data_IF_378440516773
#
_entry.id   IF_378440516773
#
_cell.length_a   1.000
_cell.length_b   1.000
_cell.length_c   1.000
_cell.angle_alpha   90.00
_cell.angle_beta   90.00
_cell.angle_gamma   90.00
#
_symmetry.space_group_name_H-M   'P 1'
#
loop_
_entity.id
_entity.type
_entity.pdbx_description
1 polymer ?
#
# COMPACT_ATOMS: atom_id res chain seq x y z
N UNK A 1 -42.74 -13.24 16.56
CA UNK A 1 -42.19 -13.13 14.86
C UNK A 1 -41.19 -13.53 14.93
N UNK A 2 -41.08 -14.76 14.41
CA UNK A 2 -39.53 -15.56 13.86
C UNK A 2 -38.63 -14.80 12.90
N UNK A 3 -37.53 -14.12 13.78
CA UNK A 3 -36.80 -13.76 12.40
C UNK A 3 -36.25 -14.61 11.36
N UNK A 4 -36.47 -13.96 9.86
CA UNK A 4 -36.33 -14.95 9.18
C UNK A 4 -34.78 -15.33 8.88
N UNK A 5 -34.37 -16.46 8.67
CA UNK A 5 -32.41 -16.68 8.92
C UNK A 5 -32.38 -16.53 7.40
N UNK A 6 -31.52 -15.95 6.98
CA UNK A 6 -30.65 -15.79 5.71
C UNK A 6 -29.44 -16.65 5.32
N UNK A 7 -29.55 -16.79 4.72
CA UNK A 7 -28.00 -17.86 4.61
C UNK A 7 -27.46 -16.66 3.12
N UNK A 8 -26.47 -16.22 3.26
CA UNK A 8 -25.45 -15.19 2.87
C UNK A 8 -24.16 -15.56 2.08
N UNK A 9 -23.95 -15.64 0.82
CA UNK A 9 -23.16 -16.24 -0.09
C UNK A 9 -22.00 -15.07 -0.27
N UNK A 10 -20.86 -14.98 0.27
CA UNK A 10 -19.54 -14.50 -0.20
C UNK A 10 -18.32 -14.40 -1.49
N UNK A 11 -18.18 -13.96 -2.18
CA UNK A 11 -17.66 -14.29 -3.13
C UNK A 11 -16.30 -13.78 -3.65
N UNK A 12 -15.25 -14.25 -2.46
CA UNK A 12 -14.08 -13.17 -2.28
C UNK A 12 -13.04 -13.86 -1.97
N UNK A 13 -11.72 -13.69 -2.57
CA UNK A 13 -10.22 -14.10 -2.61
C UNK A 13 -9.60 -13.79 -1.12
N UNK A 14 -9.82 -14.99 -0.48
CA UNK A 14 -9.45 -14.34 1.24
C UNK A 14 -7.44 -14.44 0.96
N UNK A 15 -6.97 -15.03 -0.10
CA UNK A 15 -5.53 -14.28 -0.39
C UNK A 15 -5.27 -13.10 -0.34
N UNK A 16 -5.86 -12.17 -1.19
CA UNK A 16 -5.43 -10.66 -0.96
C UNK A 16 -6.10 -9.79 0.36
N UNK A 17 -5.51 -9.22 0.76
CA UNK A 17 -5.72 -7.96 1.69
C UNK A 17 -7.14 -7.27 1.58
N UNK A 18 -7.10 -6.83 0.44
CA UNK A 18 -8.11 -6.15 0.11
C UNK A 18 -9.71 -6.52 0.43
N UNK A 19 -9.95 -8.06 -0.33
CA UNK A 19 -10.81 -9.12 0.37
C UNK A 19 -10.50 -9.54 1.37
N UNK A 20 -9.84 -9.36 1.98
CA UNK A 20 -9.70 -10.02 3.56
C UNK A 20 -10.74 -8.67 4.57
N UNK A 21 -10.36 -7.42 4.18
CA UNK A 21 -11.01 -6.10 5.02
C UNK A 21 -12.09 -5.82 4.15
N UNK A 22 -12.87 -6.32 3.30
CA UNK A 22 -14.17 -6.32 2.97
C UNK A 22 -15.13 -7.44 3.83
N UNK A 23 -14.62 -8.27 3.70
CA UNK A 23 -15.08 -9.57 4.18
C UNK A 23 -15.41 -9.53 5.70
N UNK A 24 -14.20 -7.96 6.36
CA UNK A 24 -14.18 -7.95 7.79
C UNK A 24 -15.57 -6.92 7.61
N UNK A 25 -15.37 -6.20 6.79
CA UNK A 25 -16.36 -5.28 7.03
C UNK A 25 -18.26 -5.70 7.05
N UNK A 26 -18.02 -6.56 6.20
CA UNK A 26 -19.20 -7.20 6.21
C UNK A 26 -19.40 -7.94 7.69
N UNK A 27 -18.81 -8.70 8.14
CA UNK A 27 -18.64 -9.39 9.60
C UNK A 27 -18.91 -8.21 10.53
N UNK A 28 -18.52 -7.06 10.88
CA UNK A 28 -18.63 -5.40 11.29
C UNK A 28 -20.11 -5.32 11.22
N UNK A 29 -20.52 -5.20 10.17
CA UNK A 29 -22.36 -4.97 10.13
C UNK A 29 -22.90 -6.13 10.78
N UNK A 30 -22.70 -7.28 10.46
CA UNK A 30 -23.19 -8.41 11.42
C UNK A 30 -23.66 -8.18 12.53
N UNK A 31 -21.95 -7.58 13.60
CA UNK A 31 -21.93 -7.24 14.78
C UNK A 31 -22.82 -6.17 15.14
N UNK A 32 -22.80 -5.34 14.83
CA UNK A 32 -23.80 -4.10 15.00
C UNK A 32 -25.21 -4.38 14.80
N UNK A 33 -25.93 -5.08 13.40
CA UNK A 33 -26.86 -4.86 13.49
C UNK A 33 -27.73 -6.27 13.85
N UNK A 34 -26.63 -7.17 14.77
CA UNK A 34 -27.56 -8.71 15.47
C UNK A 34 -28.60 -9.36 14.24
N UNK A 35 -28.36 -8.99 13.00
CA UNK A 35 -28.96 -9.91 11.99
C UNK A 35 -28.79 -11.29 12.31
N UNK A 36 -30.37 -12.30 11.67
CA UNK A 36 -29.88 -13.60 11.81
C UNK A 36 -29.30 -13.96 10.44
N UNK A 37 -27.72 -13.84 10.14
CA UNK A 37 -27.61 -14.30 8.78
C UNK A 37 -26.83 -15.53 8.97
N UNK A 38 -26.87 -16.54 8.40
CA UNK A 38 -25.87 -17.51 7.91
C UNK A 38 -24.96 -17.45 7.10
N UNK A 39 -23.80 -16.63 7.17
CA UNK A 39 -23.21 -16.51 6.35
C UNK A 39 -22.22 -17.90 5.80
N UNK A 40 -21.78 -17.98 4.53
CA UNK A 40 -21.39 -18.92 4.21
C UNK A 40 -20.09 -18.14 3.44
N UNK A 41 -19.05 -18.93 3.73
CA UNK A 41 -17.20 -18.67 2.78
C UNK A 41 -16.72 -19.98 2.68
N UNK A 42 -16.43 -20.54 1.78
CA UNK A 42 -15.64 -21.56 1.37
C UNK A 42 -14.75 -21.60 2.23
N UNK A 43 -14.25 -23.38 2.67
CA UNK A 43 -13.05 -23.66 4.01
C UNK A 43 -11.75 -23.38 2.74
N UNK A 44 -11.65 -23.05 1.31
CA UNK A 44 -9.96 -23.11 1.07
C UNK A 44 -10.18 -21.05 0.60
N UNK A 45 -10.89 -20.60 1.16
CA UNK A 45 -11.45 -19.15 0.91
C UNK A 45 -10.83 -18.74 -0.40
N UNK A 46 -11.66 -19.71 -1.71
CA UNK A 46 -11.25 -19.29 -2.80
C UNK A 46 -12.77 -19.13 -3.29
N UNK A 47 -12.93 -18.39 -4.39
CA UNK A 47 -14.57 -18.52 -5.33
C UNK A 47 -14.12 -19.62 -5.84
N UNK A 48 -14.86 -20.47 -5.92
CA UNK A 48 -15.04 -21.72 -6.44
C UNK A 48 -16.24 -21.26 -7.17
N UNK A 49 -16.08 -20.98 -8.66
CA UNK A 49 -17.68 -20.24 -9.01
C UNK A 49 -18.10 -21.74 -9.82
N UNK A 50 -17.55 -22.63 -10.04
CA UNK A 50 -18.10 -24.00 -10.42
C UNK A 50 -19.44 -24.92 -9.76
N UNK A 51 -20.44 -24.89 -10.16
CA UNK A 51 -21.97 -24.94 -9.70
C UNK A 51 -22.10 -23.82 -9.08
N UNK A 52 -22.22 -22.67 -8.87
CA UNK A 52 -22.28 -21.43 -7.86
C UNK A 52 -24.36 -21.70 -7.38
N UNK A 53 -24.93 -22.10 -8.75
CA UNK A 53 -26.54 -22.11 -8.62
C UNK A 53 -26.88 -22.77 -7.86
N UNK A 54 -26.37 -24.29 -7.15
CA UNK A 54 -26.60 -25.19 -6.52
C UNK A 54 -26.55 -25.32 -4.90
N UNK A 55 -25.56 -23.94 -4.80
CA UNK A 55 -25.35 -23.46 -3.49
C UNK A 55 -25.89 -22.48 -2.80
N UNK A 56 -26.40 -21.60 -4.00
CA UNK A 56 -26.72 -19.80 -4.06
C UNK A 56 -27.25 -19.86 -2.07
N UNK A 57 -27.14 -18.86 -1.07
CA UNK A 57 -28.44 -18.64 -0.63
C UNK A 57 -29.15 -17.39 -0.97
N UNK A 58 -29.80 -16.93 0.12
CA UNK A 58 -31.03 -16.00 0.05
C UNK A 58 -30.43 -14.02 -0.84
N UNK A 59 -29.06 -14.50 -0.90
CA UNK A 59 -28.47 -13.04 -1.26
C UNK A 59 -26.69 -13.10 -1.47
N UNK A 60 -25.82 -12.42 -2.18
CA UNK A 60 -25.23 -12.46 -2.53
C UNK A 60 -24.26 -11.38 -2.70
N UNK A 61 -22.86 -11.72 -1.95
CA UNK A 61 -21.57 -10.02 -1.89
C UNK A 61 -20.33 -10.72 -2.72
N UNK A 62 -20.07 -10.15 -3.52
CA UNK A 62 -19.29 -10.99 -4.58
C UNK A 62 -17.56 -9.91 -5.13
N UNK A 63 -16.86 -10.43 -5.63
CA UNK A 63 -15.76 -9.58 -6.66
C UNK A 63 -16.11 -9.37 -7.57
N UNK A 64 -16.57 -7.93 -8.26
CA UNK A 64 -17.18 -7.52 -9.55
C UNK A 64 -15.90 -7.27 -10.50
N UNK A 65 -14.90 -7.20 -9.89
CA UNK A 65 -13.38 -7.14 -10.53
C UNK A 65 -12.87 -8.27 -11.42
N UNK A 66 -13.91 -9.73 -11.18
CA UNK A 66 -13.73 -10.74 -11.89
C UNK A 66 -14.35 -10.80 -12.27
N UNK A 67 -14.24 -11.22 -14.04
CA UNK A 67 -15.37 -11.16 -14.98
C UNK A 67 -16.18 -12.65 -14.83
N UNK A 68 -15.27 -13.70 -14.44
CA UNK A 68 -15.97 -15.08 -14.22
C UNK A 68 -16.76 -15.02 -13.44
N UNK A 69 -16.78 -14.17 -12.29
CA UNK A 69 -17.79 -14.00 -11.47
C UNK A 69 -19.12 -13.45 -11.63
N UNK A 70 -18.94 -12.52 -12.50
CA UNK A 70 -19.95 -11.72 -13.48
C UNK A 70 -20.81 -12.80 -14.43
N UNK A 71 -19.71 -13.53 -14.81
CA UNK A 71 -20.09 -14.39 -15.72
C UNK A 71 -21.40 -15.37 -15.34
N UNK A 72 -20.88 -16.05 -14.40
CA UNK A 72 -21.88 -16.73 -13.18
C UNK A 72 -22.83 -16.47 -12.98
N UNK A 73 -23.05 -15.27 -12.18
CA UNK A 73 -24.33 -14.23 -11.74
C UNK A 73 -25.33 -13.93 -12.43
N UNK A 74 -25.05 -13.62 -13.76
CA UNK A 74 -25.39 -13.08 -14.80
C UNK A 74 -27.25 -13.71 -14.26
N UNK A 75 -27.55 -14.52 -14.50
CA UNK A 75 -29.21 -15.44 -14.14
C UNK A 75 -29.35 -15.79 -13.54
N UNK A 76 -28.82 -15.14 -12.01
CA UNK A 76 -29.09 -15.02 -10.48
C UNK A 76 -30.63 -14.49 -10.24
N UNK A 77 -31.18 -14.58 -9.82
CA UNK A 77 -32.26 -13.79 -9.46
C UNK A 77 -32.26 -13.28 -7.59
N UNK A 78 -31.76 -13.94 -7.25
CA UNK A 78 -31.01 -13.50 -5.48
C UNK A 78 -30.91 -11.90 -5.60
N UNK A 79 -30.78 -11.21 -4.68
CA UNK A 79 -30.44 -9.90 -4.42
C UNK A 79 -28.81 -10.11 -4.28
N UNK A 80 -28.19 -9.45 -5.45
CA UNK A 80 -26.26 -9.49 -5.75
C UNK A 80 -25.88 -7.60 -5.20
N UNK A 81 -25.12 -7.70 -4.24
CA UNK A 81 -24.06 -6.67 -3.90
C UNK A 81 -22.89 -6.90 -4.41
N UNK A 82 -22.38 -5.88 -6.10
CA UNK A 82 -21.46 -6.26 -6.29
C UNK A 82 -20.39 -5.20 -6.02
N UNK A 83 -18.88 -5.96 -5.27
CA UNK A 83 -17.87 -4.78 -4.64
C UNK A 83 -16.26 -4.82 -5.79
N UNK A 84 -16.03 -3.75 -5.99
CA UNK A 84 -15.11 -3.69 -6.40
C UNK A 84 -14.20 -2.17 -7.17
N UNK A 85 -13.75 -1.75 -8.15
CA UNK A 85 -13.40 -0.65 -8.83
C UNK A 85 -14.18 0.09 -9.18
N UNK A 86 -14.29 1.78 -8.93
CA UNK A 86 -14.92 2.89 -9.37
C UNK A 86 -14.74 2.51 -11.09
N UNK A 87 -15.66 2.91 -11.99
CA UNK A 87 -15.63 3.32 -13.40
C UNK A 87 -15.39 4.80 -13.99
N UNK A 88 -14.70 5.30 -14.35
CA UNK A 88 -14.67 6.75 -15.39
C UNK A 88 -16.38 7.35 -15.74
N UNK A 89 -16.31 5.95 -16.62
CA UNK A 89 -17.48 5.88 -17.66
C UNK A 89 -19.02 5.38 -16.51
N UNK A 90 -20.21 6.05 -16.50
CA UNK A 90 -21.19 5.47 -15.92
C UNK A 90 -21.50 3.85 -16.28
N UNK A 91 -21.54 3.86 -17.63
CA UNK A 91 -22.02 2.99 -18.72
C UNK A 91 -20.95 1.64 -18.65
N UNK A 92 -19.79 1.94 -17.88
CA UNK A 92 -19.07 0.66 -18.11
C UNK A 92 -19.37 -0.25 -16.20
N UNK A 93 -20.69 0.55 -15.28
CA UNK A 93 -20.49 -0.48 -14.21
C UNK A 93 -21.48 -1.62 -14.71
N UNK A 94 -21.13 -2.80 -14.17
CA UNK A 94 -22.24 -4.03 -14.00
C UNK A 94 -23.55 -3.81 -13.52
N UNK A 95 -24.41 -4.23 -14.38
CA UNK A 95 -25.89 -3.79 -14.44
C UNK A 95 -26.59 -4.61 -12.78
N UNK A 96 -26.02 -4.28 -11.88
CA UNK A 96 -26.19 -4.77 -9.70
C UNK A 96 -26.11 -4.12 -9.15
N UNK A 97 -26.55 -3.62 -8.09
CA UNK A 97 -25.94 -2.44 -6.86
C UNK A 97 -24.48 -2.98 -6.40
N UNK A 98 -23.62 -1.90 -6.82
CA UNK A 98 -22.31 -1.34 -6.69
C UNK A 98 -21.50 -0.53 -5.80
N UNK A 99 -20.61 -1.09 -5.04
CA UNK A 99 -19.61 -0.81 -3.74
C UNK A 99 -18.61 -0.63 -4.75
N UNK A 100 -17.78 0.49 -4.68
CA UNK A 100 -16.92 1.17 -5.76
C UNK A 100 -16.47 1.47 -4.48
N UNK A 101 -14.63 1.14 -4.50
CA UNK A 101 -13.51 1.99 -3.95
C UNK A 101 -13.22 2.58 -5.33
N UNK A 102 -13.27 3.87 -4.63
CA UNK A 102 -12.88 5.29 -5.62
C UNK A 102 -11.33 5.22 -6.17
N UNK A 103 -11.36 4.84 -7.70
CA UNK A 103 -10.00 4.74 -8.23
C UNK A 103 -9.14 6.09 -8.45
N UNK A 104 -9.92 6.95 -8.55
CA UNK A 104 -9.83 8.36 -9.01
C UNK A 104 -9.05 8.70 -7.55
N UNK A 105 -10.09 9.08 -6.38
CA UNK A 105 -9.29 9.62 -5.53
C UNK A 105 -8.09 8.81 -4.72
N UNK A 106 -7.89 7.27 -5.05
CA UNK A 106 -6.62 6.82 -4.53
C UNK A 106 -5.90 7.22 -5.19
N UNK A 107 -5.64 7.06 -6.56
CA UNK A 107 -4.47 8.25 -7.11
C UNK A 107 -4.25 9.30 -7.23
N UNK A 108 -4.97 10.14 -6.66
CA UNK A 108 -5.28 11.54 -6.40
C UNK A 108 -4.37 11.71 -4.80
N UNK A 109 -4.62 10.90 -3.88
CA UNK A 109 -4.14 10.54 -2.72
C UNK A 109 -2.87 10.40 -2.46
N UNK A 110 -2.03 9.35 -3.70
CA UNK A 110 -0.86 9.20 -3.84
C UNK A 110 -0.25 10.42 -4.46
N UNK A 111 -1.12 10.87 -5.39
CA UNK A 111 -0.17 12.23 -6.30
C UNK A 111 0.14 13.16 -4.80
N UNK A 112 -1.02 13.98 -4.49
CA UNK A 112 -1.19 14.81 -3.49
C UNK A 112 0.36 14.51 -2.43
N UNK A 113 0.15 12.98 -1.64
CA UNK A 113 1.00 12.75 -0.52
C UNK A 113 2.44 13.42 -1.30
N UNK A 114 2.91 12.85 -2.80
CA UNK A 114 4.18 12.75 -3.34
C UNK A 114 4.45 14.67 -3.32
N UNK A 115 3.12 15.15 -4.08
CA UNK A 115 3.39 16.54 -4.32
C UNK A 115 3.58 17.48 -3.33
N UNK A 116 3.26 16.96 -1.93
CA UNK A 116 3.21 17.64 -0.74
C UNK A 116 4.89 17.67 -0.04
N UNK A 117 5.27 16.66 -0.25
CA UNK A 117 6.97 16.27 -0.41
C UNK A 117 7.35 16.97 -1.19
N UNK A 118 6.96 18.27 -2.49
CA UNK A 118 7.83 18.99 -2.90
C UNK A 118 8.68 17.92 -4.37
N UNK A 119 7.94 16.78 -4.15
CA UNK A 119 7.94 16.24 -5.85
C UNK A 119 7.45 16.68 -6.93
N UNK A 120 8.12 17.22 -7.82
CA UNK A 120 7.85 17.64 -9.02
C UNK A 120 8.03 16.57 -10.63
N UNK A 121 8.16 15.71 -10.22
CA UNK A 121 8.12 14.61 -11.46
C UNK A 121 7.61 13.87 -11.12
N UNK A 122 6.30 13.07 -12.36
CA UNK A 122 5.80 11.94 -11.82
C UNK A 122 5.91 10.58 -13.09
N UNK A 123 5.70 9.62 -12.34
CA UNK A 123 5.43 8.35 -13.31
C UNK A 123 4.53 7.54 -12.50
N UNK A 124 4.39 6.66 -13.44
CA UNK A 124 3.18 5.43 -12.90
C UNK A 124 3.72 4.23 -13.50
N UNK A 125 3.71 3.19 -12.62
CA UNK A 125 3.64 1.81 -12.96
C UNK A 125 2.64 0.50 -13.00
N UNK A 126 1.97 0.70 -13.80
CA UNK A 126 0.96 0.46 -13.89
C UNK A 126 0.71 -1.49 -14.56
N UNK A 127 0.07 -2.31 -15.24
CA UNK A 127 -0.44 -3.17 -15.64
C UNK A 127 -1.00 -3.13 -17.14
N UNK A 128 -0.39 -4.05 -17.79
CA UNK A 128 -0.67 -4.41 -19.17
C UNK A 128 -2.57 -4.51 -19.22
N UNK A 129 -3.22 -3.75 -20.48
CA UNK A 129 -4.13 -4.34 -20.48
C UNK A 129 -4.33 -5.99 -20.47
N UNK A 130 -3.85 -6.44 -21.33
CA UNK A 130 -3.92 -8.22 -21.23
C UNK A 130 -3.99 -8.78 -19.69
N UNK A 131 -4.23 -8.05 -18.69
CA UNK A 131 -4.60 -8.73 -17.66
C UNK A 131 -5.72 -9.19 -16.85
N UNK A 132 -6.73 -8.53 -17.53
CA UNK A 132 -7.98 -8.40 -17.59
C UNK A 132 -8.25 -7.23 -16.10
N UNK A 133 -7.70 -6.92 -15.64
CA UNK A 133 -7.42 -6.12 -14.20
C UNK A 133 -8.33 -4.55 -14.61
N UNK A 134 -9.29 -4.63 -14.72
CA UNK A 134 -10.11 -2.85 -15.38
C UNK A 134 -9.81 -1.94 -14.23
N UNK A 135 -9.86 -1.89 -13.28
CA UNK A 135 -8.84 -0.81 -12.17
C UNK A 135 -8.08 -0.21 -12.07
N UNK A 136 -7.09 -1.42 -13.21
CA UNK A 136 -5.68 -0.79 -13.61
C UNK A 136 -5.49 0.13 -14.75
N UNK A 137 -6.53 0.35 -15.39
CA UNK A 137 -6.60 1.11 -16.54
C UNK A 137 -7.40 2.32 -16.14
N UNK A 138 -7.97 2.30 -15.27
CA UNK A 138 -9.29 3.27 -14.50
C UNK A 138 -7.91 3.96 -13.75
N UNK A 139 -7.33 3.53 -13.11
CA UNK A 139 -5.82 4.18 -12.15
C UNK A 139 -4.94 4.97 -12.88
N UNK A 140 -4.98 4.31 -14.08
CA UNK A 140 -3.60 4.89 -14.95
C UNK A 140 -4.02 5.93 -15.85
N UNK A 141 -5.37 5.80 -16.01
CA UNK A 141 -6.36 7.16 -16.70
C UNK A 141 -6.47 7.83 -15.80
N UNK A 142 -6.84 7.83 -14.74
CA UNK A 142 -7.01 8.36 -13.55
C UNK A 142 -5.53 9.72 -12.83
N UNK A 143 -4.44 9.36 -13.39
CA UNK A 143 -3.28 9.26 -13.18
C UNK A 143 -2.97 10.41 -14.40
N UNK A 144 -2.89 10.29 -15.26
CA UNK A 144 -2.99 10.76 -16.82
C UNK A 144 -3.29 11.98 -17.21
N UNK A 145 -4.93 12.01 -16.37
CA UNK A 145 -6.25 13.30 -15.85
C UNK A 145 -5.34 13.93 -15.17
N UNK A 146 -4.59 13.63 -13.95
CA UNK A 146 -4.31 14.70 -12.67
C UNK A 146 -2.69 15.10 -13.03
N UNK A 147 -2.22 14.60 -13.59
CA UNK A 147 -0.42 15.09 -14.24
C UNK A 147 -1.09 16.24 -15.35
N UNK A 148 -1.88 16.19 -15.98
CA UNK A 148 -2.30 16.73 -17.05
C UNK A 148 -2.89 18.01 -16.47
N UNK A 149 -3.93 18.01 -15.23
CA UNK A 149 -4.37 18.98 -14.71
C UNK A 149 -3.82 20.25 -13.84
N UNK A 150 -2.82 19.17 -13.57
CA UNK A 150 -0.96 20.30 -12.45
C UNK A 150 -0.50 20.68 -13.51
N UNK A 151 -0.39 20.43 -14.86
CA UNK A 151 0.79 20.77 -15.92
C UNK A 151 1.92 20.07 -15.56
N UNK A 152 1.83 18.51 -14.93
CA UNK A 152 3.38 17.73 -15.29
C UNK A 152 3.50 17.21 -16.30
N UNK A 153 4.84 16.72 -16.12
CA UNK A 153 4.89 15.77 -17.25
C UNK A 153 4.79 14.57 -16.67
N UNK A 154 3.86 13.51 -16.93
CA UNK A 154 3.56 12.04 -16.34
C UNK A 154 4.44 11.19 -17.34
N UNK A 155 4.99 10.47 -16.93
CA UNK A 155 5.41 9.08 -17.12
C UNK A 155 4.89 7.68 -16.99
N UNK A 156 4.22 7.40 -18.19
CA UNK A 156 3.37 5.58 -18.05
C UNK A 156 4.49 4.01 -18.23
N UNK A 157 4.21 3.60 -17.20
CA UNK A 157 4.74 2.06 -17.95
C UNK A 157 4.35 1.22 -17.30
N UNK A 158 3.49 0.30 -17.93
CA UNK A 158 2.46 -0.29 -17.61
C UNK A 158 3.58 -1.88 -17.54
N UNK A 159 4.37 -1.91 -17.91
CA UNK A 159 5.63 -3.49 -17.44
C UNK A 159 4.72 -4.04 -17.80
N UNK A 160 4.96 -5.85 -17.59
CA UNK A 160 5.14 -6.74 -17.90
C UNK A 160 4.08 -7.18 -16.82
N UNK A 161 3.71 -8.78 -17.14
CA UNK A 161 2.87 -9.97 -15.99
C UNK A 161 3.98 -10.39 -15.31
N UNK A 162 3.85 -10.65 -14.18
CA UNK A 162 4.72 -11.06 -13.04
C UNK A 162 4.55 -12.73 -12.62
N UNK A 163 5.05 -13.48 -14.05
CA UNK A 163 4.71 -15.02 -14.04
C UNK A 163 5.90 -15.28 -13.36
N UNK A 164 6.49 -16.45 -13.05
CA UNK A 164 7.78 -16.78 -12.75
C UNK A 164 8.98 -16.92 -14.41
N UNK A 165 7.53 -17.29 -15.04
CA UNK A 165 8.36 -17.74 -16.70
C UNK A 165 9.30 -16.50 -17.25
N UNK A 166 8.66 -15.51 -16.55
CA UNK A 166 8.83 -14.26 -17.48
C UNK A 166 9.47 -13.34 -16.50
N UNK A 167 10.21 -13.71 -15.36
CA UNK A 167 10.59 -12.70 -13.95
C UNK A 167 12.18 -12.29 -14.18
N UNK A 168 12.65 -12.73 -14.54
CA UNK A 168 14.12 -12.43 -15.21
C UNK A 168 13.63 -11.22 -16.41
N UNK A 169 13.50 -11.21 -17.25
CA UNK A 169 12.77 -10.50 -18.02
C UNK A 169 12.09 -9.01 -17.61
N UNK A 170 11.15 -9.41 -17.05
CA UNK A 170 10.32 -8.26 -16.77
C UNK A 170 11.28 -7.08 -15.83
N UNK A 171 12.26 -8.17 -14.94
CA UNK A 171 12.89 -7.17 -14.20
C UNK A 171 13.68 -6.66 -14.69
N UNK A 172 15.03 -6.93 -15.61
CA UNK A 172 15.68 -6.51 -16.75
C UNK A 172 14.53 -4.99 -17.59
N UNK A 173 13.54 -4.99 -18.21
CA UNK A 173 12.87 -4.28 -18.84
C UNK A 173 12.52 -3.13 -17.54
N UNK A 174 12.08 -3.38 -16.25
CA UNK A 174 11.90 -2.74 -15.88
C UNK A 174 13.31 -1.73 -15.26
N UNK A 175 14.45 -2.45 -14.98
CA UNK A 175 15.46 -1.97 -14.59
C UNK A 175 15.49 -0.76 -15.99
N UNK A 176 15.99 -1.01 -17.40
CA UNK A 176 16.02 -0.05 -18.15
C UNK A 176 14.85 1.08 -17.94
N UNK A 177 13.57 1.08 -17.66
CA UNK A 177 13.13 2.32 -17.61
C UNK A 177 13.29 3.03 -16.50
N UNK A 178 13.37 1.92 -15.15
CA UNK A 178 13.92 3.13 -14.01
C UNK A 178 15.13 3.90 -14.39
N UNK A 179 16.47 3.53 -14.87
CA UNK A 179 16.83 4.02 -15.54
C UNK A 179 16.67 5.11 -16.05
N UNK A 180 16.04 5.17 -17.18
CA UNK A 180 15.40 6.54 -17.81
C UNK A 180 14.67 7.54 -16.98
N UNK A 181 14.29 7.36 -15.38
CA UNK A 181 14.09 7.91 -15.03
C UNK A 181 14.69 9.46 -14.42
N UNK A 182 14.11 10.51 -14.56
CA UNK A 182 15.35 11.49 -13.93
C UNK A 182 15.26 11.18 -12.66
N UNK A 183 16.52 11.84 -11.40
CA UNK A 183 16.20 12.04 -9.92
C UNK A 183 14.84 12.79 -9.68
N UNK A 184 14.52 12.54 -8.55
CA UNK A 184 13.49 13.54 -7.65
C UNK A 184 11.93 12.93 -8.33
N UNK A 185 12.01 11.91 -8.85
CA UNK A 185 11.10 11.09 -9.93
C UNK A 185 10.02 10.37 -8.98
N UNK A 186 8.69 10.63 -8.47
CA UNK A 186 7.62 10.01 -7.51
C UNK A 186 7.12 9.57 -8.45
N UNK A 187 7.02 7.96 -7.94
CA UNK A 187 6.57 6.46 -8.90
C UNK A 187 5.31 6.18 -8.28
N UNK A 188 3.93 6.55 -8.69
CA UNK A 188 2.94 5.58 -8.25
C UNK A 188 2.91 4.26 -8.74
N UNK A 189 2.69 3.24 -7.63
CA UNK A 189 2.35 1.93 -8.64
C UNK A 189 1.19 1.60 -7.95
N UNK A 190 0.00 1.01 -9.15
CA UNK A 190 -1.18 0.70 -9.22
C UNK A 190 -1.37 -0.23 -7.93
N UNK A 191 -0.81 -0.85 -7.44
CA UNK A 191 -0.64 -1.99 -7.12
C UNK A 191 0.64 -2.16 -5.61
N UNK A 192 0.46 -2.43 -4.53
CA UNK A 192 1.71 -2.53 -3.82
C UNK A 192 2.48 -3.73 -3.59
N UNK A 193 2.15 -4.59 -4.62
CA UNK A 193 2.87 -6.04 -5.48
C UNK A 193 3.33 -5.15 -6.42
N UNK A 194 3.20 -4.47 -6.58
CA UNK A 194 4.29 -3.51 -8.06
C UNK A 194 4.90 -2.81 -7.36
N UNK A 195 4.64 -2.21 -6.97
CA UNK A 195 5.74 -0.78 -5.82
C UNK A 195 7.13 -1.88 -5.37
N UNK A 196 6.64 -3.21 -4.75
CA UNK A 196 7.52 -3.92 -4.23
C UNK A 196 8.52 -4.68 -5.81
N UNK A 197 7.55 -4.96 -6.57
CA UNK A 197 8.53 -5.25 -7.64
C UNK A 197 9.61 -4.17 -7.67
N UNK A 198 8.99 -2.64 -8.04
CA UNK A 198 9.64 -2.09 -8.18
C UNK A 198 11.03 -1.45 -6.95
N UNK A 199 10.79 -1.38 -6.20
CA UNK A 199 11.65 -1.74 -4.80
C UNK A 199 12.62 -2.39 -5.33
N UNK A 200 12.91 -3.78 -5.30
CA UNK A 200 13.38 -4.92 -5.87
C UNK A 200 14.34 -4.58 -6.97
N UNK A 201 13.76 -4.38 -7.76
CA UNK A 201 14.67 -3.65 -9.34
C UNK A 201 15.73 -2.54 -8.22
N UNK A 202 15.28 -1.45 -7.28
CA UNK A 202 15.98 -0.69 -7.45
C UNK A 202 17.04 -1.25 -6.07
N UNK A 203 16.63 -2.00 -5.11
CA UNK A 203 18.10 -2.84 -4.53
C UNK A 203 19.07 -3.47 -5.40
N UNK A 204 18.37 -3.92 -6.62
CA UNK A 204 19.47 -4.67 -7.29
C UNK A 204 20.48 -3.82 -8.18
N UNK A 205 19.60 -2.95 -7.86
CA UNK A 205 20.80 -1.53 -8.95
C UNK A 205 20.93 -0.67 -8.21
N UNK A 206 21.26 -0.85 -6.87
CA UNK A 206 21.45 0.05 -5.83
C UNK A 206 20.81 1.84 -6.30
N UNK A 207 19.84 1.78 -6.78
CA UNK A 207 19.25 3.07 -6.73
C UNK A 207 18.61 3.55 -5.41
N UNK A 208 19.30 4.93 -5.10
CA UNK A 208 18.77 5.13 -3.73
C UNK A 208 16.98 5.73 -3.85
N UNK A 209 16.23 5.02 -2.82
CA UNK A 209 15.28 5.50 -2.71
C UNK A 209 15.14 5.75 -0.99
N UNK A 210 14.33 6.47 -0.70
CA UNK A 210 13.69 7.72 -1.68
C UNK A 210 14.30 9.11 -2.38
N UNK A 211 15.52 8.57 -2.04
CA UNK A 211 16.72 9.98 -2.22
C UNK A 211 16.80 10.51 -3.84
N UNK A 212 16.55 9.09 -4.66
CA UNK A 212 16.43 9.71 -6.00
C UNK A 212 15.20 9.36 -6.62
N UNK A 213 14.61 8.28 -6.43
CA UNK A 213 13.55 8.05 -6.69
C UNK A 213 12.26 7.53 -5.50
N UNK A 214 11.14 8.01 -5.57
CA UNK A 214 10.06 8.03 -4.59
C UNK A 214 9.23 6.97 -4.65
N UNK A 215 8.51 6.08 -4.16
CA UNK A 215 7.80 4.87 -4.68
C UNK A 215 6.52 5.01 -3.62
N UNK A 216 5.50 4.88 -4.11
CA UNK A 216 4.19 4.95 -3.24
C UNK A 216 3.45 3.82 -4.12
N UNK A 217 2.44 2.85 -3.45
CA UNK A 217 1.83 2.17 -3.50
C UNK A 217 0.76 1.87 -3.28
N UNK A 218 -0.82 1.89 -3.54
CA UNK A 218 -2.08 1.38 -3.52
C UNK A 218 -2.27 0.05 -3.14
N UNK A 219 -2.30 -0.10 -1.66
CA UNK A 219 -3.48 -1.40 -1.17
C UNK A 219 -3.14 -1.61 0.24
N UNK A 220 -1.75 -0.86 1.12
CA UNK A 220 -1.61 -1.01 2.45
C UNK A 220 -1.69 -2.22 2.54
N UNK A 221 -1.02 -3.71 1.80
CA UNK A 221 -1.22 -5.12 2.07
C UNK A 221 0.24 -4.73 3.19
N UNK A 222 -0.44 -5.86 4.08
CA UNK A 222 0.51 -6.04 5.55
C UNK A 222 1.63 -6.80 5.10
N UNK A 223 1.54 -7.95 4.39
CA UNK A 223 2.67 -8.99 4.17
C UNK A 223 3.56 -8.09 3.39
N UNK A 224 3.20 -7.53 2.10
CA UNK A 224 4.56 -6.72 1.57
C UNK A 224 5.05 -5.62 2.68
N UNK A 225 4.88 -5.52 3.50
CA UNK A 225 5.69 -4.44 4.70
C UNK A 225 6.83 -4.82 5.08
N UNK A 226 7.06 -6.29 5.13
CA UNK A 226 7.99 -6.77 6.12
C UNK A 226 8.82 -7.79 5.16
N UNK A 227 8.81 -8.11 3.56
CA UNK A 227 9.70 -7.99 2.58
C UNK A 227 9.89 -7.76 1.90
N UNK A 228 9.91 -5.91 2.58
CA UNK A 228 11.26 -5.29 1.30
C UNK A 228 11.97 -4.71 2.61
N UNK A 229 13.62 -4.27 2.43
CA UNK A 229 13.83 -3.37 3.29
C UNK A 229 13.78 -1.87 3.91
N UNK A 230 12.95 -1.91 2.54
CA UNK A 230 12.65 0.04 2.42
C UNK A 230 10.88 -0.16 2.30
N UNK A 231 10.69 0.08 3.75
CA UNK A 231 9.13 0.45 4.16
C UNK A 231 8.25 0.97 2.97
N UNK A 232 7.49 -0.03 2.61
CA UNK A 232 6.73 1.23 1.37
C UNK A 232 5.33 1.80 1.59
N UNK A 233 5.72 3.13 1.35
CA UNK A 233 4.69 3.95 1.96
C UNK A 233 3.42 3.31 0.57
N UNK A 234 1.64 3.29 1.17
CA UNK A 234 0.98 2.93 0.38
C UNK A 234 -0.41 3.62 0.81
N UNK A 235 -1.17 3.95 -0.09
CA UNK A 235 -2.81 4.51 0.07
C UNK A 235 -3.53 3.30 0.61
N UNK A 236 -3.71 3.78 2.12
CA UNK A 236 -4.58 2.34 2.77
C UNK A 236 -6.46 2.99 2.02
N UNK A 237 -7.15 1.86 0.97
CA UNK A 237 -8.37 1.92 0.78
C UNK A 237 -9.82 1.72 1.65
N UNK A 238 -10.77 2.23 1.98
CA UNK A 238 -12.08 2.12 2.36
C UNK A 238 -12.37 0.49 2.10
N UNK A 239 -11.67 -0.81 1.83
CA UNK A 239 -12.30 -1.84 2.17
C UNK A 239 -13.02 -2.18 2.88
N UNK A 240 -12.34 -2.10 4.18
CA UNK A 240 -13.61 -2.74 5.50
C UNK A 240 -15.19 -1.92 5.38
N UNK A 241 -15.15 -0.51 5.34
CA UNK A 241 -16.09 0.19 4.64
C UNK A 241 -16.76 -0.22 3.75
N UNK A 242 -16.22 -0.68 2.83
CA UNK A 242 -16.79 -1.04 1.24
C UNK A 242 -17.22 -2.45 1.68
N UNK A 243 -17.19 -3.66 2.97
CA UNK A 243 -17.76 -4.91 3.01
C UNK A 243 -18.99 -4.51 3.59
N UNK A 244 -19.10 -3.32 5.20
CA UNK A 244 -19.83 -2.76 5.74
C UNK A 244 -21.29 -2.00 4.84
N UNK A 245 -20.65 -1.54 3.90
CA UNK A 245 -21.84 -0.91 3.12
C UNK A 245 -22.78 -2.03 2.20
N UNK A 246 -22.01 -2.88 1.74
CA UNK A 246 -22.14 -3.88 0.70
C UNK A 246 -23.61 -4.79 1.76
N UNK A 247 -23.03 -4.92 2.98
CA UNK A 247 -23.88 -5.96 3.64
C UNK A 247 -24.97 -4.93 4.47
N UNK A 248 -24.64 -3.67 4.56
CA UNK A 248 -26.02 -2.94 4.76
C UNK A 248 -26.83 -2.66 3.63
N UNK A 249 -26.72 -2.68 2.53
CA UNK A 249 -27.30 -2.68 1.26
C UNK A 249 -27.94 -4.10 1.17
N UNK A 250 -27.63 -5.27 1.30
CA UNK A 250 -28.00 -6.33 0.81
C UNK A 250 -29.40 -6.65 2.11
N UNK A 251 -29.02 -5.95 3.22
CA UNK A 251 -29.89 -6.25 4.15
C UNK A 251 -31.20 -5.51 3.75
N UNK A 252 -30.98 -4.46 3.23
CA UNK A 252 -32.51 -3.69 2.22
C UNK A 252 -33.30 -4.04 1.76
N UNK A 253 -32.27 -5.19 0.44
CA UNK A 253 -32.60 -5.78 -0.71
C UNK A 253 -33.38 -7.19 -0.23
N UNK A 254 -32.97 -7.59 0.78
CA UNK A 254 -33.55 -8.81 1.67
C UNK A 254 -34.95 -8.73 2.01
N UNK A 255 -34.97 -7.00 3.00
CA UNK A 255 -36.58 -6.43 2.87
C UNK A 255 -37.35 -6.54 2.09
N UNK A 256 -37.11 -6.68 0.76
CA UNK A 256 -37.72 -6.38 -1.06
C UNK A 256 -37.91 -5.07 -1.11
N UNK A 257 -36.98 -4.21 -0.42
CA UNK A 257 -36.93 -2.84 -0.63
C UNK A 257 -36.69 -2.26 -1.96
N UNK A 258 -37.53 -1.76 -3.13
CA UNK A 258 -37.35 -1.45 -3.91
C UNK A 258 -36.36 0.00 -4.45
N UNK A 259 -35.18 -0.46 -5.17
CA UNK A 259 -34.08 0.71 -4.85
C UNK A 259 -33.87 1.03 -6.70
N UNK A 260 -33.26 2.12 -7.10
CA UNK A 260 -32.62 2.44 -8.47
C UNK A 260 -30.86 1.57 -8.06
N UNK A 261 -30.26 1.24 -9.19
CA UNK A 261 -29.15 0.35 -9.07
C UNK A 261 -28.28 1.25 -8.12
N UNK A 262 -27.67 1.49 -7.42
CA UNK A 262 -26.72 1.83 -6.21
C UNK A 262 -25.55 1.79 -6.65
N UNK A 263 -24.83 2.99 -6.89
CA UNK A 263 -23.36 2.74 -7.05
C UNK A 263 -22.75 4.11 -5.67
N UNK A 264 -22.44 3.51 -5.11
CA UNK A 264 -21.50 3.94 -3.73
C UNK A 264 -20.09 4.04 -4.02
N UNK A 265 -19.36 5.39 -4.07
CA UNK A 265 -17.52 5.08 -4.16
C UNK A 265 -17.45 5.77 -2.55
N UNK A 266 -16.34 4.35 -2.84
CA UNK A 266 -16.25 4.60 -0.85
C UNK A 266 -14.76 5.18 -1.31
N UNK A 267 -14.44 6.50 -0.24
CA UNK A 267 -12.94 6.98 -0.50
C UNK A 267 -12.09 6.25 0.42
N UNK A 268 -10.41 6.74 -0.14
CA UNK A 268 -9.13 6.33 0.72
C UNK A 268 -9.18 6.15 2.12
N UNK A 269 -8.93 5.40 2.96
CA UNK A 269 -8.82 6.19 4.27
C UNK A 269 -7.85 7.72 4.80
N UNK A 270 -6.64 7.11 4.52
CA UNK A 270 -5.30 7.94 4.29
C UNK A 270 -4.25 7.56 3.37
N UNK A 271 -3.29 8.33 3.25
CA UNK A 271 -2.23 7.74 3.01
C UNK A 271 -0.98 7.10 4.62
N UNK A 272 -0.24 5.88 4.36
CA UNK A 272 0.44 5.23 5.02
C UNK A 272 1.97 5.85 4.67
N UNK A 273 2.28 6.95 5.58
CA UNK A 273 3.85 7.27 5.40
C UNK A 273 4.84 6.37 6.00
N UNK A 274 5.48 5.70 4.81
CA UNK A 274 6.88 5.13 5.10
C UNK A 274 8.01 5.62 4.32
N UNK A 275 9.42 4.71 4.38
CA UNK A 275 10.37 4.95 4.25
C UNK A 275 10.61 5.70 2.34
N UNK A 276 9.87 4.76 1.44
CA UNK A 276 9.76 4.62 0.29
C UNK A 276 9.59 5.97 -0.11
N UNK A 277 8.54 7.06 0.89
CA UNK A 277 8.23 8.60 0.57
C UNK A 277 8.83 9.56 1.24
N UNK A 278 9.99 9.11 1.93
CA UNK A 278 10.80 10.15 3.55
C UNK A 278 11.69 10.80 2.66
N UNK A 279 11.21 11.86 1.52
CA UNK A 279 12.10 12.01 0.31
C UNK A 279 12.28 13.68 1.51
N UNK A 280 13.35 14.17 1.53
CA UNK A 280 13.33 15.39 1.84
C UNK A 280 14.10 15.63 0.44
N UNK A 281 14.43 17.38 -0.39
CA UNK A 281 14.37 18.08 -1.22
C UNK A 281 16.41 17.87 -1.52
N UNK A 282 16.69 16.59 -1.52
CA UNK A 282 17.90 16.29 -1.56
C UNK A 282 18.21 16.83 -3.43
N UNK A 283 18.75 17.16 -3.57
CA UNK A 283 19.79 17.79 -5.39
C UNK A 283 20.86 17.59 -5.53
N UNK A 284 22.38 17.22 -3.84
CA UNK A 284 22.60 17.08 -4.24
C UNK A 284 24.09 15.58 -4.39
N UNK A 285 24.32 14.65 -5.37
CA UNK A 285 24.45 13.66 -5.53
C UNK A 285 25.67 12.71 -4.17
N UNK A 286 26.14 13.48 -4.28
CA UNK A 286 26.80 12.97 -2.85
C UNK A 286 26.33 12.53 -1.62
N UNK A 287 25.52 13.50 -1.14
CA UNK A 287 24.66 13.83 0.18
C UNK A 287 23.63 12.77 -0.30
N UNK A 288 23.15 12.44 -1.51
CA UNK A 288 21.60 11.62 -1.85
C UNK A 288 22.35 10.39 -1.68
N UNK A 289 24.05 10.03 -1.65
CA UNK A 289 24.65 8.56 -1.76
C UNK A 289 24.70 8.19 -0.48
N UNK A 290 25.64 9.28 0.40
CA UNK A 290 25.88 9.40 1.42
C UNK A 290 23.82 9.02 2.83
N UNK A 291 23.21 9.97 2.63
CA UNK A 291 21.39 9.70 3.46
C UNK A 291 21.69 8.37 2.94
N UNK A 292 21.59 7.39 1.41
CA UNK A 292 21.03 6.46 1.60
C UNK A 292 22.08 5.17 2.16
N UNK A 293 23.05 5.48 1.79
CA UNK A 293 24.20 4.45 2.53
C UNK A 293 24.03 4.53 4.23
N UNK A 294 23.57 5.73 4.86
CA UNK A 294 23.55 5.58 6.65
C UNK A 294 22.22 5.05 6.45
N UNK A 295 20.97 5.65 5.19
CA UNK A 295 20.11 4.57 5.63
C UNK A 295 19.65 3.05 5.56
N UNK A 296 20.65 2.23 4.83
CA UNK A 296 21.06 1.33 4.45
C UNK A 296 22.06 0.73 6.24
N UNK A 297 22.84 1.32 6.53
CA UNK A 297 23.48 0.56 7.20
C UNK A 297 23.92 1.21 9.03
N UNK A 298 23.34 2.40 8.87
CA UNK A 298 23.15 2.93 10.24
C UNK A 298 23.31 2.26 11.73
N UNK A 299 22.70 0.93 11.48
CA UNK A 299 22.26 -0.09 12.34
C UNK A 299 23.20 -1.25 12.74
N UNK A 300 24.38 -1.14 12.04
CA UNK A 300 25.50 -1.76 11.87
C UNK A 300 26.50 -0.72 12.68
N UNK A 301 26.20 0.53 13.56
CA UNK A 301 27.43 0.44 14.28
C UNK A 301 28.58 1.34 13.38
N UNK A 302 27.77 1.79 12.17
CA UNK A 302 29.10 2.82 11.14
C UNK A 302 29.38 3.74 11.97
N UNK A 303 30.71 4.17 11.58
CA UNK A 303 31.24 5.49 11.70
C UNK A 303 31.16 6.54 10.26
N UNK A 304 31.27 7.67 10.88
CA UNK A 304 31.50 8.69 10.01
C UNK A 304 32.21 8.82 8.36
N UNK A 305 33.39 7.90 9.40
CA UNK A 305 34.51 7.36 7.57
C UNK A 305 33.99 6.54 7.09
N UNK A 306 33.01 5.79 7.22
CA UNK A 306 32.87 4.78 6.29
C UNK A 306 31.09 5.38 5.34
N UNK A 307 30.83 5.92 5.43
CA UNK A 307 30.05 6.83 4.40
C UNK A 307 31.11 7.57 3.87
N UNK A 308 32.28 8.47 4.49
CA UNK A 308 33.29 9.39 3.19
C UNK A 308 34.08 7.94 2.11
N UNK A 309 34.18 6.73 2.93
CA UNK A 309 34.53 5.68 1.59
C UNK A 309 33.52 5.39 1.08
N UNK A 310 31.98 5.18 1.33
CA UNK A 310 31.12 4.85 0.08
C UNK A 310 30.71 5.80 -0.71
N UNK A 311 30.61 7.12 -0.31
CA UNK A 311 31.24 8.10 -1.31
C UNK A 311 31.80 8.73 -1.97
N UNK A 312 33.10 8.61 -1.73
CA UNK A 312 34.60 8.72 -2.62
C UNK A 312 34.77 10.08 -2.41
N UNK A 313 34.43 10.84 -1.26
CA UNK A 313 34.82 12.53 -0.75
C UNK A 313 35.51 12.80 0.53
N UNK A 314 36.40 13.64 -0.13
CA UNK A 314 36.96 14.18 1.41
C UNK A 314 36.02 14.57 2.83
N UNK A 315 36.67 14.54 3.57
CA UNK A 315 35.56 14.54 4.87
C UNK A 315 34.78 15.91 4.99
N UNK A 316 36.38 17.08 4.71
CA UNK A 316 35.67 18.47 4.91
C UNK A 316 34.75 19.19 3.70
N UNK A 317 34.55 18.49 2.49
CA UNK A 317 33.94 18.61 1.28
C UNK A 317 32.60 18.35 1.74
N UNK A 318 32.34 16.91 2.21
CA UNK A 318 31.50 15.90 2.23
C UNK A 318 30.76 16.70 3.56
N UNK A 319 31.03 16.75 4.92
CA UNK A 319 30.21 17.57 5.68
C UNK A 319 29.61 19.31 5.55
N UNK A 320 30.50 19.44 4.53
CA UNK A 320 29.84 20.96 3.98
C UNK A 320 28.54 20.78 3.50
N UNK A 321 28.72 19.80 2.70
CA UNK A 321 27.65 19.98 1.37
C UNK A 321 26.56 19.14 2.04
N UNK A 322 26.72 18.33 3.06
CA UNK A 322 26.11 17.64 4.13
C UNK A 322 24.94 18.87 4.71
N UNK A 323 25.82 19.21 5.18
CA UNK A 323 25.52 20.47 6.35
C UNK A 323 24.50 21.13 5.57
N UNK A 324 25.11 22.23 4.84
CA UNK A 324 24.19 22.91 4.01
C UNK A 324 23.25 22.19 3.20
N UNK A 325 22.65 21.36 2.78
CA UNK A 325 21.48 20.77 2.43
C UNK A 325 20.67 20.08 3.44
N UNK A 326 21.15 19.00 4.34
CA UNK A 326 20.45 18.58 5.24
C UNK A 326 20.20 19.74 6.80
N UNK A 327 20.97 20.43 6.85
CA UNK A 327 20.99 21.03 8.17
C UNK A 327 22.28 20.39 9.32
N UNK A 328 22.03 19.28 8.80
CA UNK A 328 22.45 18.31 10.01
C UNK A 328 24.00 17.73 9.70
N UNK A 329 24.59 17.34 11.02
CA UNK A 329 26.06 16.40 10.97
C UNK A 329 25.82 15.45 10.51
N UNK A 330 26.52 14.85 9.67
CA UNK A 330 26.54 13.20 9.27
C UNK A 330 26.05 12.17 10.49
N UNK A 331 26.80 12.47 11.19
CA UNK A 331 26.94 11.92 12.96
C UNK A 331 25.41 12.13 13.70
N UNK A 332 24.68 13.29 13.65
CA UNK A 332 23.75 13.36 13.83
C UNK A 332 22.54 12.27 13.30
N UNK A 333 22.43 12.31 12.09
CA UNK A 333 21.85 12.15 10.95
C UNK A 333 22.06 10.25 11.41
N UNK A 334 22.88 9.52 11.66
CA UNK A 334 23.39 8.40 11.75
C UNK A 334 22.57 8.26 13.10
N UNK A 335 22.68 9.29 14.12
CA UNK A 335 21.94 8.85 15.40
C UNK A 335 20.20 8.56 15.44
N UNK A 336 19.75 9.58 14.47
CA UNK A 336 18.45 9.57 13.69
C UNK A 336 18.26 8.91 13.35
N UNK A 337 18.83 8.20 12.00
CA UNK A 337 18.70 7.24 11.51
C UNK A 337 18.19 5.70 12.34
N UNK A 338 19.37 5.32 13.17
CA UNK A 338 19.13 4.63 14.16
C UNK A 338 17.76 4.20 14.89
N UNK A 339 17.77 5.55 15.85
CA UNK A 339 16.18 5.73 16.19
C UNK A 339 15.24 5.90 15.55
N UNK A 340 15.11 5.79 14.30
CA UNK A 340 13.80 5.94 13.21
C UNK A 340 13.63 4.05 13.02
N UNK A 341 15.27 3.98 13.25
CA UNK A 341 14.70 2.46 12.86
C UNK A 341 14.17 0.97 13.81
N UNK A 342 15.02 1.88 15.08
CA UNK A 342 14.43 0.72 16.46
C UNK A 342 12.35 1.75 16.94
N UNK A 343 12.23 2.91 16.29
CA UNK A 343 11.15 2.96 16.53
C UNK A 343 10.27 2.25 15.71
N UNK A 344 10.87 1.82 14.16
CA UNK A 344 9.69 1.02 13.18
C UNK A 344 10.06 -0.38 13.79
N UNK A 345 10.81 -0.71 14.47
CA UNK A 345 10.79 -2.10 14.75
C UNK A 345 9.86 -2.77 16.28
N UNK A 346 9.74 -1.52 17.06
CA UNK A 346 8.84 -1.41 18.02
C UNK A 346 7.74 -1.19 17.91
N UNK A 347 7.43 -0.68 16.41
CA UNK A 347 5.67 -0.59 16.00
C UNK A 347 5.32 -2.36 15.72
N UNK A 348 6.35 -2.55 14.58
CA UNK A 348 6.08 -3.37 13.17
C UNK A 348 6.39 -4.94 13.55
N UNK A 349 6.44 -4.97 14.91
CA UNK A 349 7.72 -6.28 15.25
C UNK A 349 7.15 -6.66 16.95
N UNK A 350 7.16 -7.61 17.05
CA UNK A 350 6.60 -8.53 18.55
C UNK A 350 8.48 -8.30 19.18
N UNK A 351 9.40 -8.22 18.87
CA UNK A 351 10.89 -8.23 19.06
C UNK A 351 10.84 -7.91 20.52
N UNK A 352 11.92 -8.56 21.20
CA UNK A 352 11.82 -8.01 23.04
C UNK A 352 13.09 -6.73 22.65
N UNK A 353 12.31 -5.74 23.34
CA UNK A 353 13.28 -4.47 23.36
C UNK A 353 14.73 -4.48 23.44
N UNK A 354 15.11 -5.63 24.27
CA UNK A 354 16.69 -5.68 24.37
C UNK A 354 17.32 -5.78 23.01
N UNK A 355 16.46 -6.69 22.11
CA UNK A 355 16.97 -7.23 20.79
C UNK A 355 17.19 -6.18 19.78
N UNK A 356 15.59 -5.35 19.66
CA UNK A 356 15.84 -4.46 18.97
C UNK A 356 17.06 -3.14 18.96
N UNK A 357 17.23 -2.95 20.71
CA UNK A 357 18.32 -1.90 20.68
C UNK A 357 19.94 -2.67 20.17
N UNK A 358 20.16 -3.94 20.63
CA UNK A 358 21.07 -4.60 19.63
C UNK A 358 21.07 -4.56 18.17
N UNK A 359 19.93 -4.75 17.60
CA UNK A 359 19.45 -5.11 15.74
C UNK A 359 19.99 -3.25 15.48
N UNK A 360 19.66 -2.62 16.21
CA UNK A 360 19.93 -1.12 16.14
C UNK A 360 21.21 -0.47 16.42
N UNK A 361 21.95 -1.65 16.64
CA UNK A 361 23.84 -1.15 17.00
C UNK A 361 23.84 -0.30 17.95
N UNK A 362 22.93 -0.14 19.52
CA UNK A 362 22.96 -0.03 20.33
C UNK A 362 24.07 -0.27 21.47
N UNK A 363 25.13 0.58 21.96
CA UNK A 363 25.93 -0.38 22.87
C UNK A 363 25.57 -1.11 24.45
N UNK A 364 24.41 -0.29 24.86
CA UNK A 364 23.51 -1.13 25.97
C UNK A 364 22.15 -0.57 25.88
N UNK A 365 21.66 -1.65 26.44
CA UNK A 365 19.64 -1.55 26.79
C UNK A 365 19.61 -0.20 27.31
N UNK A 366 20.46 0.08 28.41
CA UNK A 366 20.30 1.64 29.84
C UNK A 366 20.85 3.28 28.23
N UNK A 367 21.68 2.78 27.72
CA UNK A 367 22.13 3.82 26.44
C UNK A 367 20.73 4.15 25.34
N UNK A 368 20.12 2.97 24.83
CA UNK A 368 19.31 2.86 24.00
C UNK A 368 17.55 3.51 24.69
N UNK A 369 17.33 3.16 25.91
CA UNK A 369 16.87 3.94 26.91
C UNK A 369 16.79 5.72 26.63
N UNK A 370 17.62 5.82 27.22
CA UNK A 370 18.41 7.13 27.56
C UNK A 370 18.37 8.36 26.24
N UNK A 371 18.89 7.46 25.09
CA UNK A 371 18.37 8.40 23.99
C UNK A 371 16.91 8.19 23.22
N UNK A 372 16.64 7.44 23.26
CA UNK A 372 14.81 7.23 22.64
C UNK A 372 14.38 8.24 23.70
N UNK A 373 14.13 8.15 25.30
CA UNK A 373 13.58 8.59 26.03
C UNK A 373 13.57 10.53 26.03
N UNK A 374 14.79 10.70 25.26
CA UNK A 374 15.40 12.26 25.31
C UNK A 374 15.39 12.05 24.01
N UNK A 375 14.67 11.40 22.93
CA UNK A 375 13.91 12.05 21.78
C UNK A 375 12.65 12.17 21.94
N UNK A 376 11.59 11.24 22.38
CA UNK A 376 10.20 10.59 22.00
C UNK A 376 9.83 11.11 23.54
N UNK A 377 10.82 11.63 24.53
CA UNK A 377 9.77 12.10 25.48
C UNK A 377 8.79 10.45 26.53
N UNK A 378 9.17 9.59 25.77
CA UNK A 378 8.70 8.25 26.30
C UNK A 378 9.59 6.94 26.45
N UNK A 379 9.61 6.05 27.16
CA UNK A 379 10.25 5.17 27.31
C UNK A 379 10.05 3.90 25.68
N UNK A 380 10.48 3.04 25.06
CA UNK A 380 10.70 2.45 24.14
C UNK A 380 9.64 1.03 24.77
N UNK A 381 9.01 0.73 25.81
CA UNK A 381 7.73 0.17 26.17
C UNK A 381 6.95 0.98 25.63
N UNK A 382 6.59 2.25 26.78
CA UNK A 382 5.65 3.08 26.70
C UNK A 382 4.85 3.20 24.94
N UNK A 383 5.57 3.63 24.16
CA UNK A 383 5.65 4.07 22.78
C UNK A 383 5.27 2.49 22.04
N UNK A 384 5.84 1.39 22.53
CA UNK A 384 5.12 0.17 22.06
C UNK A 384 3.65 0.00 22.08
N UNK A 385 3.70 0.07 23.52
CA UNK A 385 2.54 0.11 24.16
C UNK A 385 1.00 0.69 23.48
N UNK A 386 1.52 1.82 23.09
CA UNK A 386 0.85 3.10 22.68
C UNK A 386 0.66 2.68 21.21
N UNK A 387 1.54 2.29 20.34
CA UNK A 387 1.79 2.28 19.20
C UNK A 387 1.97 1.01 18.08
N UNK A 388 1.92 0.06 18.80
CA UNK A 388 2.32 -1.13 18.03
C UNK A 388 0.82 -1.37 17.29
N UNK A 389 1.32 -1.84 15.65
CA UNK A 389 0.00 -2.85 15.06
C UNK A 389 0.44 -4.16 15.45
N UNK A 390 1.22 -5.05 15.83
CA UNK A 390 1.15 -6.15 16.05
C UNK A 390 0.77 -7.06 17.37
N UNK A 391 0.34 -6.02 18.66
CA UNK A 391 -0.28 -6.45 19.52
C UNK A 391 -1.92 -6.14 19.53
N UNK A 392 -2.60 -5.72 18.30
CA UNK A 392 -3.69 -5.59 17.91
C UNK A 392 -3.90 -6.04 17.08
#
# INVERSE_FOLDING_TARGET
MMTRRHRITLLFNANKAYDRQVVEGVGEYLQASQSEWDIFIEEDFRARIENIKEWLGDGVIADYDDDRIIHHLADVSVPIVGVGGSYHQPEHYPPVHYIATDNDALVESAFMHLKEKGVHRFAFYGLPPASGKRWAAERENAFCRLVAREKYRGVVYQGLETAPEHWQHAQNRLADWLQTLPPQTGIIAVTDARARHLLQVCEHLHIPVPEKLCVIGIDNEELTRYLSRVGLSSVAQGARQMGYQAAKLLHRLLDNETLPLQRLLVPPLRVVERRSTDYRSLNDPAVIQAMHYIRNQACKGIKVDQVLDAVGISRSNLEKRFKEEVGETIHAVIHMEKLKKARSLLVSTSLPINEVSQMCGYPSLQYFYSVFKKEYDSTPRDYRDRHSEALM
#
